data_IF_425081305195
#
_entry.id   IF_425081305195
#
_cell.length_a   1.000
_cell.length_b   1.000
_cell.length_c   1.000
_cell.angle_alpha   90.00
_cell.angle_beta   90.00
_cell.angle_gamma   90.00
#
_symmetry.space_group_name_H-M   'P 1'
#
loop_
_entity.id
_entity.type
_entity.pdbx_description
1 polymer ?
#
# COMPACT_ATOMS: atom_id res chain seq x y z
N UNK A 1 -5.27 -10.57 11.87
CA UNK A 1 -5.00 -8.99 11.56
C UNK A 1 -3.96 -8.65 10.41
N UNK A 2 -3.13 -9.47 10.69
CA UNK A 2 -1.84 -8.57 9.55
C UNK A 2 -2.33 -9.28 8.01
N UNK A 3 -2.91 -10.44 7.91
CA UNK A 3 -3.67 -10.66 6.83
C UNK A 3 -4.28 -10.07 5.84
N UNK A 4 -5.86 -10.05 6.84
CA UNK A 4 -6.95 -9.24 6.11
C UNK A 4 -6.81 -7.56 5.87
N UNK A 5 -5.39 -7.24 6.53
CA UNK A 5 -5.66 -5.62 6.52
C UNK A 5 -3.98 -5.39 5.57
N UNK A 6 -3.01 -6.17 5.32
CA UNK A 6 -2.12 -6.13 4.74
C UNK A 6 -1.66 -6.78 3.55
N UNK A 7 -2.10 -7.71 3.60
CA UNK A 7 -2.02 -9.42 2.31
C UNK A 7 -3.05 -9.10 1.59
N UNK A 8 -4.21 -9.21 1.99
CA UNK A 8 -5.39 -9.47 1.36
C UNK A 8 -5.71 -8.21 0.32
N UNK A 9 -5.78 -8.37 -1.07
CA UNK A 9 -5.34 -7.28 -1.95
C UNK A 9 -6.50 -6.61 -2.29
N UNK A 10 -8.08 -6.97 -2.02
CA UNK A 10 -8.94 -5.99 -2.05
C UNK A 10 -8.90 -5.07 -1.52
N UNK A 11 -8.60 -5.79 0.17
CA UNK A 11 -8.70 -4.88 1.49
C UNK A 11 -7.78 -4.02 1.77
N UNK A 12 -6.25 -4.22 0.82
CA UNK A 12 -5.07 -3.48 1.62
C UNK A 12 -4.98 -2.46 0.06
N UNK A 13 -5.74 -2.43 -1.09
CA UNK A 13 -5.37 -1.71 -1.98
C UNK A 13 -6.30 -0.72 -1.67
N UNK A 14 -7.62 -1.36 -1.48
CA UNK A 14 -9.30 -0.78 -1.58
C UNK A 14 -9.65 0.43 -0.26
N UNK A 15 -8.93 -0.17 0.73
CA UNK A 15 -9.24 0.17 1.99
C UNK A 15 -7.86 0.85 3.18
N UNK A 16 -6.78 -0.47 3.26
CA UNK A 16 -5.53 0.25 4.07
C UNK A 16 -4.53 1.15 3.38
N UNK A 17 -4.20 0.71 2.14
CA UNK A 17 -3.51 1.74 1.70
C UNK A 17 -3.63 3.01 1.62
N UNK A 18 -5.05 3.35 0.89
CA UNK A 18 -5.21 4.55 0.86
C UNK A 18 -5.61 5.39 2.17
N UNK A 19 -6.31 4.73 3.26
CA UNK A 19 -6.77 4.83 4.79
C UNK A 19 -5.31 5.41 5.48
N UNK A 20 -4.35 4.73 5.61
CA UNK A 20 -2.87 5.03 6.12
C UNK A 20 -2.47 6.27 5.43
N UNK A 21 -2.22 5.76 3.98
CA UNK A 21 -1.51 7.38 3.08
C UNK A 21 -1.90 8.52 3.41
N UNK A 22 -3.64 8.47 3.63
CA UNK A 22 -4.15 9.92 3.57
C UNK A 22 -3.30 10.65 5.10
N UNK A 23 -2.76 10.07 5.90
CA UNK A 23 -2.63 10.60 7.79
C UNK A 23 -1.05 10.63 7.40
N UNK A 24 -0.61 10.70 6.14
CA UNK A 24 0.74 11.03 6.46
C UNK A 24 1.48 11.71 5.26
N UNK A 25 2.23 12.23 5.77
CA UNK A 25 3.02 13.40 4.67
C UNK A 25 3.66 13.05 3.63
N UNK A 26 4.14 13.31 2.47
CA UNK A 26 4.82 13.02 1.37
C UNK A 26 6.32 13.17 1.71
N UNK A 27 7.08 12.01 1.60
CA UNK A 27 6.75 11.00 0.61
C UNK A 27 6.68 9.87 1.42
N UNK A 28 6.35 9.47 2.85
CA UNK A 28 6.43 8.18 3.51
C UNK A 28 5.12 7.71 3.18
N UNK A 29 4.05 8.59 2.99
CA UNK A 29 2.65 7.91 2.44
C UNK A 29 2.80 6.67 1.30
N UNK A 30 3.84 7.34 0.48
CA UNK A 30 4.03 5.78 -0.17
C UNK A 30 4.91 4.65 0.42
N UNK A 31 5.93 4.83 0.85
CA UNK A 31 6.62 3.93 1.47
C UNK A 31 6.21 2.70 2.36
N UNK A 32 6.20 3.66 3.25
CA UNK A 32 5.37 3.05 4.44
C UNK A 32 4.26 1.95 4.28
N UNK A 33 2.73 2.56 4.12
CA UNK A 33 2.31 1.06 3.56
C UNK A 33 3.16 0.09 2.91
N UNK A 34 4.13 0.31 2.05
CA UNK A 34 4.78 -0.41 0.97
C UNK A 34 5.14 -1.63 2.22
N UNK A 35 6.05 -0.85 2.75
CA UNK A 35 6.96 -1.31 4.00
C UNK A 35 5.94 -2.09 5.01
N UNK A 36 5.07 -1.58 4.93
CA UNK A 36 4.42 -2.83 6.24
C UNK A 36 3.60 -4.57 5.78
N UNK A 37 3.43 -3.99 4.34
CA UNK A 37 3.11 -4.80 3.70
C UNK A 37 3.30 -5.98 3.64
N UNK A 38 5.10 -5.63 2.63
CA UNK A 38 6.37 -6.35 2.89
C UNK A 38 6.63 -7.17 4.24
N UNK A 39 6.80 -6.01 5.28
CA UNK A 39 6.68 -6.83 6.65
C UNK A 39 6.15 -7.49 7.21
N UNK A 40 4.53 -7.56 7.13
CA UNK A 40 3.32 -8.70 7.47
C UNK A 40 3.57 -9.61 6.60
N UNK A 41 3.75 -9.82 4.96
CA UNK A 41 4.17 -11.16 4.29
C UNK A 41 5.45 -11.90 4.87
N UNK A 42 6.30 -11.41 5.18
CA UNK A 42 7.58 -11.87 6.03
C UNK A 42 7.32 -12.14 6.94
N UNK A 43 6.79 -11.69 8.29
CA UNK A 43 6.28 -12.41 9.14
C UNK A 43 5.32 -13.66 9.14
N UNK A 44 4.49 -13.71 8.12
CA UNK A 44 3.45 -14.64 8.08
C UNK A 44 4.56 -15.73 7.45
N UNK A 45 5.42 -15.75 6.10
CA UNK A 45 6.26 -17.12 5.66
C UNK A 45 7.21 -17.51 6.86
N UNK A 46 7.47 -16.71 7.58
CA UNK A 46 8.54 -17.11 8.56
C UNK A 46 8.08 -17.77 9.91
N UNK A 47 6.70 -17.27 9.69
CA UNK A 47 5.85 -18.33 11.03
C UNK A 47 5.31 -19.63 10.58
N UNK A 48 4.72 -19.33 9.39
CA UNK A 48 3.56 -21.06 8.53
C UNK A 48 4.58 -21.62 7.51
N UNK A 49 5.91 -21.13 7.24
CA UNK A 49 6.30 -21.34 5.97
C UNK A 49 6.38 -21.02 5.04
N UNK A 50 7.47 -20.81 3.36
CA UNK A 50 7.01 -20.53 2.60
C UNK A 50 7.51 -21.37 1.42
N UNK A 51 6.66 -21.24 0.34
CA UNK A 51 6.78 -22.56 -0.65
C UNK A 51 7.96 -23.00 -1.21
N UNK A 52 8.38 -24.73 -1.35
CA UNK A 52 7.21 -25.12 -1.75
C UNK A 52 6.55 -25.57 0.16
N UNK A 53 6.91 -25.59 0.88
CA UNK A 53 6.40 -26.39 1.46
C UNK A 53 4.43 -25.77 1.90
N UNK A 54 4.03 -24.98 1.72
CA UNK A 54 2.90 -24.38 1.91
C UNK A 54 2.76 -23.22 0.64
N UNK A 55 1.32 -23.18 0.25
CA UNK A 55 0.58 -22.37 -0.77
C UNK A 55 0.15 -20.84 0.04
N UNK A 56 0.10 -19.78 -0.68
CA UNK A 56 -0.23 -18.59 0.01
C UNK A 56 -1.76 -19.16 0.20
N UNK A 57 -2.51 -19.69 -0.40
CA UNK A 57 -4.02 -20.36 -0.82
C UNK A 57 -3.75 -21.14 1.16
N UNK A 58 -3.30 -22.10 1.16
CA UNK A 58 -3.42 -22.91 2.22
C UNK A 58 -3.29 -21.86 3.54
N UNK A 59 -1.89 -21.13 3.32
CA UNK A 59 -1.48 -20.64 4.78
C UNK A 59 -2.77 -19.38 4.75
N UNK A 60 -3.34 -19.31 4.14
CA UNK A 60 -5.04 -18.13 3.96
C UNK A 60 -5.86 -18.88 4.72
N UNK A 61 -6.05 -20.48 4.17
CA UNK A 61 -7.35 -20.85 5.04
C UNK A 61 -6.95 -21.02 6.10
N UNK A 62 -5.34 -21.32 6.69
CA UNK A 62 -4.92 -21.99 8.36
C UNK A 62 -5.60 -20.72 8.78
N UNK A 63 -4.96 -19.56 8.38
CA UNK A 63 -4.89 -18.25 9.14
C UNK A 63 -6.56 -17.76 9.59
N UNK A 64 -7.43 -17.97 8.73
CA UNK A 64 -8.80 -17.65 9.02
C UNK A 64 -9.25 -18.57 10.40
N UNK A 65 -8.87 -19.86 9.81
CA UNK A 65 -9.32 -21.09 10.67
C UNK A 65 -8.70 -20.93 12.24
N UNK A 66 -7.67 -20.34 11.93
CA UNK A 66 -7.17 -20.17 13.48
C UNK A 66 -7.65 -18.76 13.85
N UNK A 67 -8.08 -17.86 13.40
CA UNK A 67 -8.28 -16.69 13.61
C UNK A 67 -10.28 -17.05 14.22
N UNK A 68 -10.79 -17.36 13.55
CA UNK A 68 -12.31 -17.73 13.79
C UNK A 68 -12.41 -18.53 14.98
N UNK A 69 -11.06 -19.20 15.24
CA UNK A 69 -11.50 -20.57 16.21
C UNK A 69 -10.72 -19.51 18.01
N UNK A 70 -9.84 -17.97 17.52
CA UNK A 70 -9.11 -17.25 18.34
C UNK A 70 -10.48 -17.33 18.79
N UNK A 71 -11.05 -15.69 18.16
CA UNK A 71 -12.65 -15.26 18.04
C UNK A 71 -13.45 -15.97 19.61
N UNK A 72 -13.57 -17.35 18.82
CA UNK A 72 -14.80 -18.01 19.45
C UNK A 72 -13.93 -18.74 20.78
N UNK A 73 -12.74 -18.69 21.35
CA UNK A 73 -11.97 -18.74 22.70
C UNK A 73 -12.35 -17.38 23.17
N UNK A 74 -12.11 -15.90 22.75
CA UNK A 74 -12.19 -14.79 23.33
C UNK A 74 -13.63 -14.30 23.34
N UNK A 75 -14.53 -15.49 23.13
CA UNK A 75 -16.34 -14.95 22.86
C UNK A 75 -16.45 -16.15 24.34
N UNK A 76 -16.16 -16.94 24.29
CA UNK A 76 -16.42 -17.80 25.39
C UNK A 76 -15.57 -17.76 26.88
N UNK A 77 -14.33 -16.97 26.99
CA UNK A 77 -13.38 -16.39 27.82
C UNK A 77 -14.79 -15.13 28.58
N UNK A 78 -14.62 -14.25 27.64
CA UNK A 78 -15.88 -12.68 28.44
C UNK A 78 -17.35 -13.52 28.52
N UNK A 79 -17.76 -14.14 28.02
CA UNK A 79 -19.26 -14.49 28.67
C UNK A 79 -19.99 -13.83 28.60
N UNK A 80 -20.55 -13.63 29.53
CA UNK A 80 -21.53 -12.43 30.14
C UNK A 80 -20.78 -11.21 30.80
N UNK A 81 -19.69 -11.47 31.12
CA UNK A 81 -18.41 -10.39 31.61
C UNK A 81 -18.44 -9.18 30.97
N UNK A 82 -18.97 -7.50 31.97
CA UNK A 82 -18.03 -6.33 30.47
C UNK A 82 -16.82 -6.41 30.43
N UNK A 83 -15.88 -7.36 30.95
CA UNK A 83 -14.01 -7.16 30.36
C UNK A 83 -13.68 -8.39 30.88
N UNK A 84 -12.73 -8.76 30.66
CA UNK A 84 -12.31 -10.32 30.66
C UNK A 84 -11.95 -10.80 32.03
N UNK A 85 -11.88 -9.86 32.74
CA UNK A 85 -11.63 -9.91 34.29
C UNK A 85 -12.74 -9.74 35.28
N UNK A 86 -13.82 -9.77 35.20
CA UNK A 86 -14.95 -9.21 35.72
C UNK A 86 -15.23 -7.61 35.26
N UNK A 87 -15.63 -7.20 36.17
CA UNK A 87 -16.34 -5.55 36.28
C UNK A 87 -15.27 -4.08 35.87
N UNK A 88 -13.76 -4.22 35.96
CA UNK A 88 -13.00 -3.41 35.33
C UNK A 88 -12.66 -3.70 34.48
N UNK A 89 -12.19 -2.73 33.53
CA UNK A 89 -11.50 -3.03 32.34
C UNK A 89 -9.78 -3.41 33.12
N UNK A 90 -9.37 -3.88 32.05
CA UNK A 90 -7.87 -4.48 32.19
C UNK A 90 -6.87 -4.08 30.85
N UNK A 91 -5.55 -4.38 30.44
CA UNK A 91 -4.26 -4.70 30.22
C UNK A 91 -5.06 -5.52 28.64
N UNK A 92 -5.21 -6.22 29.27
CA UNK A 92 -5.95 -7.45 28.53
C UNK A 92 -7.24 -7.04 27.47
N UNK A 93 -8.27 -5.77 27.97
CA UNK A 93 -9.27 -5.55 27.29
C UNK A 93 -9.02 -4.85 26.49
N UNK A 94 -7.84 -4.14 26.63
CA UNK A 94 -7.56 -2.97 26.17
C UNK A 94 -6.58 -3.56 25.17
N UNK A 95 -5.43 -4.36 24.62
CA UNK A 95 -5.18 -5.08 24.03
C UNK A 95 -6.17 -6.39 22.84
N UNK A 96 -7.19 -6.94 23.57
CA UNK A 96 -8.44 -7.26 22.82
C UNK A 96 -8.66 -6.50 22.00
N UNK A 97 -9.15 -5.24 22.43
CA UNK A 97 -10.22 -4.23 21.76
C UNK A 97 -9.09 -3.69 20.73
N UNK A 98 -8.20 -3.31 21.02
CA UNK A 98 -7.24 -3.12 20.13
C UNK A 98 -7.04 -3.79 18.65
N UNK A 99 -7.57 -5.17 19.09
CA UNK A 99 -7.64 -6.09 17.42
C UNK A 99 -8.88 -6.15 17.20
N UNK A 100 -9.91 -5.85 18.10
CA UNK A 100 -11.27 -6.48 17.62
C UNK A 100 -11.70 -4.85 17.09
N UNK A 101 -11.56 -3.84 17.57
CA UNK A 101 -12.45 -2.29 17.26
C UNK A 101 -12.11 -2.56 16.05
N UNK A 102 -10.50 -2.68 15.28
CA UNK A 102 -10.42 -2.27 13.94
C UNK A 102 -11.23 -3.23 12.91
N UNK A 103 -11.06 -4.50 13.13
CA UNK A 103 -11.85 -5.76 12.25
C UNK A 103 -12.96 -5.41 12.56
N UNK A 104 -13.88 -5.10 13.00
CA UNK A 104 -15.36 -5.05 13.65
C UNK A 104 -15.99 -3.40 12.82
N UNK A 105 -15.07 -2.58 12.49
CA UNK A 105 -15.31 -1.23 12.29
C UNK A 105 -14.63 -0.88 10.67
N UNK A 106 -13.50 -1.49 10.19
CA UNK A 106 -13.30 -1.04 9.55
C UNK A 106 -14.03 -1.40 7.86
N UNK A 107 -14.56 -1.10 7.29
CA UNK A 107 -15.13 -0.97 5.38
C UNK A 107 -14.43 -1.58 4.87
N UNK A 108 -14.11 -3.38 5.31
CA UNK A 108 -13.30 -4.26 4.62
C UNK A 108 -14.41 -4.40 3.12
N UNK A 109 -14.06 -4.87 2.30
CA UNK A 109 -14.50 -5.96 1.04
C UNK A 109 -14.26 -7.06 0.78
N UNK A 110 -13.01 -7.91 1.35
CA UNK A 110 -13.19 -9.27 1.82
C UNK A 110 -13.70 -9.12 3.46
N UNK A 111 -14.81 -9.70 3.73
CA UNK A 111 -15.37 -9.57 5.22
C UNK A 111 -15.92 -11.19 5.97
N UNK A 112 -14.69 -11.72 5.65
CA UNK A 112 -15.26 -13.71 6.08
C UNK A 112 -14.94 -13.39 7.75
N UNK A 113 -13.76 -12.68 8.08
CA UNK A 113 -13.52 -12.71 9.05
C UNK A 113 -14.29 -11.89 9.98
N UNK A 114 -14.72 -10.67 9.63
CA UNK A 114 -15.57 -9.34 10.18
C UNK A 114 -17.40 -10.30 10.49
N UNK A 115 -17.16 -11.00 9.65
CA UNK A 115 -18.64 -11.43 9.28
C UNK A 115 -18.96 -12.51 10.64
N UNK A 116 -17.80 -13.83 10.67
CA UNK A 116 -17.76 -14.32 11.88
C UNK A 116 -17.12 -13.42 12.99
N UNK A 117 -16.74 -12.49 13.51
CA UNK A 117 -16.99 -11.76 14.57
C UNK A 117 -18.32 -10.89 15.11
N UNK A 118 -19.24 -10.68 13.71
CA UNK A 118 -20.64 -10.23 13.80
C UNK A 118 -21.37 -11.12 14.51
N UNK A 119 -21.14 -12.90 14.21
CA UNK A 119 -21.77 -13.50 14.66
C UNK A 119 -21.73 -13.58 16.21
N UNK A 120 -20.43 -13.20 17.09
CA UNK A 120 -20.67 -12.91 18.79
C UNK A 120 -20.98 -12.14 19.07
N UNK A 121 -21.78 -11.59 19.70
CA UNK A 121 -22.24 -10.80 20.23
C UNK A 121 -22.21 -9.71 21.42
N UNK A 122 -21.38 -11.07 22.20
CA UNK A 122 -20.87 -10.54 23.32
C UNK A 122 -20.07 -9.86 22.89
N UNK A 123 -18.69 -9.87 22.20
CA UNK A 123 -17.38 -9.40 21.54
C UNK A 123 -17.90 -8.00 20.54
N UNK A 124 -19.28 -7.65 19.85
CA UNK A 124 -19.42 -7.15 19.06
C UNK A 124 -19.89 -5.64 20.35
N UNK A 125 -20.70 -6.38 21.40
CA UNK A 125 -21.07 -5.68 22.64
C UNK A 125 -20.00 -4.50 23.05
N UNK A 126 -18.97 -5.65 23.71
CA UNK A 126 -17.57 -5.05 24.53
C UNK A 126 -17.08 -4.44 23.56
N UNK A 127 -17.05 -4.43 22.15
CA UNK A 127 -16.21 -3.32 21.43
C UNK A 127 -16.91 -1.35 21.60
N UNK A 128 -18.48 -1.76 21.43
CA UNK A 128 -19.46 -0.53 21.48
C UNK A 128 -19.11 -0.46 22.93
N UNK A 129 -19.51 -1.00 23.83
CA UNK A 129 -19.37 -0.38 25.15
C UNK A 129 -17.88 0.48 25.56
N UNK A 130 -16.65 -0.26 25.44
CA UNK A 130 -15.38 0.51 25.27
C UNK A 130 -15.31 1.65 24.07
N UNK A 131 -15.56 1.53 23.06
CA UNK A 131 -16.16 2.75 22.01
C UNK A 131 -17.03 3.96 22.72
N UNK A 132 -17.83 3.34 23.12
CA UNK A 132 -19.09 4.40 24.10
C UNK A 132 -18.27 5.39 25.42
N UNK A 133 -17.82 4.28 26.12
CA UNK A 133 -16.95 4.62 27.33
C UNK A 133 -16.05 5.45 26.94
N UNK A 134 -15.05 5.42 26.63
CA UNK A 134 -13.52 5.52 26.47
C UNK A 134 -13.23 7.01 25.32
N UNK A 135 -14.22 6.66 23.96
CA UNK A 135 -13.85 7.35 23.33
C UNK A 135 -14.85 7.97 22.24
N UNK A 136 -15.73 8.52 23.39
CA UNK A 136 -17.28 8.80 22.96
C UNK A 136 -16.06 10.10 23.08
N UNK A 137 -15.89 11.09 22.30
CA UNK A 137 -15.36 12.66 22.08
C UNK A 137 -16.43 13.83 22.73
N UNK A 138 -16.46 14.28 23.66
CA UNK A 138 -16.85 15.51 23.56
C UNK A 138 -16.61 16.24 22.59
N UNK A 139 -17.61 16.72 21.57
CA UNK A 139 -17.38 17.75 20.66
C UNK A 139 -16.91 19.36 21.28
N UNK A 140 -16.33 19.69 21.91
CA UNK A 140 -16.25 20.76 22.52
C UNK A 140 -14.71 21.35 21.76
N UNK A 141 -14.10 20.96 20.76
CA UNK A 141 -12.43 21.05 20.72
C UNK A 141 -12.20 20.83 19.32
N UNK A 142 -12.50 22.32 18.48
CA UNK A 142 -11.78 22.16 17.26
C UNK A 142 -10.90 21.99 17.52
N UNK A 143 -10.13 20.85 16.26
CA UNK A 143 -9.22 20.62 15.37
C UNK A 143 -8.26 21.53 14.49
N UNK A 144 -7.77 22.47 14.81
CA UNK A 144 -7.25 23.12 13.36
C UNK A 144 -5.91 22.51 13.02
N UNK A 145 -5.45 22.05 12.05
CA UNK A 145 -4.61 21.00 11.45
C UNK A 145 -4.23 20.41 10.25
N UNK A 146 -5.05 20.23 9.74
CA UNK A 146 -5.94 19.01 8.65
C UNK A 146 -5.76 20.20 7.02
N UNK A 147 -6.53 20.95 7.55
CA UNK A 147 -6.79 21.66 6.41
C UNK A 147 -5.53 22.48 5.56
N UNK A 148 -4.93 23.41 6.36
CA UNK A 148 -4.50 24.29 5.75
C UNK A 148 -2.94 23.45 4.94
N UNK A 149 -2.45 22.40 6.03
CA UNK A 149 -1.23 22.07 5.13
C UNK A 149 -1.56 20.97 4.17
N UNK A 150 -2.49 20.69 4.15
CA UNK A 150 -2.96 19.85 2.24
C UNK A 150 -3.04 20.76 1.22
N UNK A 151 -3.73 22.14 1.39
CA UNK A 151 -3.62 23.40 0.88
C UNK A 151 -2.67 23.87 0.50
N UNK A 152 -1.57 24.49 1.44
CA UNK A 152 -0.25 24.38 1.24
C UNK A 152 0.48 23.71 0.31
N UNK A 153 0.26 22.67 0.34
CA UNK A 153 1.43 21.47 -0.33
C UNK A 153 0.49 21.48 -1.77
N UNK A 154 -0.66 21.84 -1.94
CA UNK A 154 -1.50 21.61 -3.03
C UNK A 154 -0.62 23.24 -4.01
N UNK A 155 -0.74 24.21 -3.69
CA UNK A 155 -0.36 25.22 -3.86
C UNK A 155 1.31 25.25 -4.49
N UNK A 156 1.78 24.72 -4.06
CA UNK A 156 3.36 24.17 -3.80
C UNK A 156 3.32 23.63 -5.42
N UNK A 157 2.71 22.22 -5.07
CA UNK A 157 2.51 21.57 -6.65
C UNK A 157 1.68 22.79 -7.73
N UNK A 158 1.38 23.38 -7.76
CA UNK A 158 0.75 24.30 -8.71
C UNK A 158 1.41 25.15 -9.08
N UNK A 159 3.09 25.91 -8.27
CA UNK A 159 3.83 26.48 -8.69
C UNK A 159 4.66 25.92 -9.51
N UNK A 160 5.64 24.79 -8.65
CA UNK A 160 6.54 23.63 -9.59
C UNK A 160 5.69 23.62 -10.87
N UNK A 161 4.23 23.25 -11.12
CA UNK A 161 3.87 22.85 -12.56
C UNK A 161 4.14 24.38 -13.36
N UNK A 162 3.70 25.41 -12.70
CA UNK A 162 3.62 26.56 -13.56
C UNK A 162 5.58 26.90 -14.09
N UNK A 163 5.88 26.74 -13.17
CA UNK A 163 7.34 26.87 -12.87
C UNK A 163 8.01 25.85 -14.34
N UNK A 164 7.65 24.50 -14.49
CA UNK A 164 7.87 23.85 -15.83
C UNK A 164 7.65 24.49 -16.38
N UNK A 165 6.25 24.62 -16.94
CA UNK A 165 5.85 24.87 -18.12
C UNK A 165 6.53 26.61 -18.70
N UNK A 166 6.89 27.53 -17.90
CA UNK A 166 7.47 28.34 -18.21
C UNK A 166 9.28 28.48 -18.39
N UNK A 167 9.70 27.49 -17.94
CA UNK A 167 11.24 26.94 -18.55
C UNK A 167 11.03 25.98 -19.76
N UNK A 168 10.07 25.56 -20.16
CA UNK A 168 9.73 24.74 -21.60
C UNK A 168 9.40 25.51 -22.61
N UNK A 169 8.53 26.43 -22.05
CA UNK A 169 8.06 27.79 -23.12
C UNK A 169 9.28 28.98 -23.50
N UNK A 170 10.39 28.76 -22.64
CA UNK A 170 11.55 29.44 -22.73
C UNK A 170 12.36 28.80 -23.75
N UNK A 171 12.71 27.40 -23.73
CA UNK A 171 13.59 26.48 -23.86
C UNK A 171 13.27 26.46 -25.72
N UNK A 172 11.68 26.26 -26.04
CA UNK A 172 11.16 26.42 -27.27
C UNK A 172 11.48 27.74 -28.01
N UNK A 173 11.17 28.84 -27.17
CA UNK A 173 11.25 30.32 -27.88
C UNK A 173 13.36 30.40 -28.02
N UNK A 174 14.03 30.13 -27.35
CA UNK A 174 15.58 29.49 -27.82
C UNK A 174 15.66 29.09 -28.88
N UNK A 175 15.09 28.15 -29.08
CA UNK A 175 15.09 27.02 -30.34
C UNK A 175 14.67 27.71 -31.41
N UNK A 176 13.45 28.49 -31.18
CA UNK A 176 12.89 29.44 -32.78
C UNK A 176 13.93 30.36 -32.98
N UNK A 177 14.65 31.06 -32.39
CA UNK A 177 15.69 31.71 -32.23
C UNK A 177 16.99 31.85 -32.37
N UNK A 178 17.30 30.31 -32.65
CA UNK A 178 18.62 29.39 -32.74
C UNK A 178 19.25 29.77 -34.47
N UNK A 179 20.15 30.56 -34.74
CA UNK A 179 20.11 30.78 -36.14
C UNK A 179 20.43 29.47 -36.78
N UNK A 180 19.53 29.12 -38.10
CA UNK A 180 19.72 28.49 -39.25
C UNK A 180 20.60 27.91 -39.86
N UNK A 181 21.88 27.56 -39.25
CA UNK A 181 22.80 26.83 -40.26
C UNK A 181 22.21 26.35 -42.01
N UNK A 182 23.22 27.21 -42.80
CA UNK A 182 22.59 26.67 -44.11
C UNK A 182 22.41 25.24 -44.30
N UNK A 183 21.73 24.46 -45.24
CA UNK A 183 21.70 23.18 -45.70
C UNK A 183 23.21 22.75 -46.37
N UNK A 184 23.77 21.97 -45.43
CA UNK A 184 25.27 21.00 -45.93
C UNK A 184 24.84 20.21 -46.99
N UNK A 185 25.09 20.50 -48.39
CA UNK A 185 24.65 20.01 -49.43
C UNK A 185 25.39 18.49 -49.16
N UNK A 186 24.50 17.28 -49.34
CA UNK A 186 24.93 16.12 -49.83
C UNK A 186 25.37 15.99 -51.07
N UNK A 187 26.93 15.73 -50.79
CA UNK A 187 27.30 15.32 -52.27
C UNK A 187 26.96 13.77 -52.54
N UNK A 188 25.96 13.05 -53.16
CA UNK A 188 25.83 11.78 -53.95
C UNK A 188 27.25 11.70 -54.15
N UNK A 189 27.43 10.56 -53.85
CA UNK A 189 28.96 9.84 -54.57
C UNK A 189 28.08 8.20 -55.60
N UNK A 190 28.07 8.60 -56.57
CA UNK A 190 27.91 7.59 -57.67
C UNK A 190 28.08 6.43 -57.53
N UNK A 191 27.79 5.21 -58.01
CA UNK A 191 27.92 4.17 -58.10
C UNK A 191 28.67 4.15 -59.22
N UNK A 192 30.35 3.37 -59.44
CA UNK A 192 30.59 3.02 -60.83
C UNK A 192 31.50 1.47 -60.56
N UNK A 193 30.97 0.34 -60.98
CA UNK A 193 31.19 -1.04 -61.27
C UNK A 193 32.03 -0.89 -62.51
N UNK A 194 33.15 -2.16 -62.36
CA UNK A 194 34.09 -2.64 -63.32
C UNK A 194 35.84 -1.78 -62.26
N UNK A 195 36.24 -3.08 -62.26
CA UNK A 195 36.74 -4.51 -63.02
C UNK A 195 37.89 -5.35 -62.08
N UNK A 196 37.65 -6.96 -61.92
CA UNK A 196 38.57 -7.54 -62.51
C UNK A 196 39.97 -7.80 -61.49
N UNK A 197 40.64 -8.37 -60.64
CA UNK A 197 41.62 -8.68 -60.43
C UNK A 197 42.05 -9.47 -59.56
N UNK A 198 42.05 -11.05 -60.08
CA UNK A 198 42.57 -12.40 -59.13
C UNK A 198 43.40 -12.37 -57.95
N UNK A 199 42.77 -13.35 -56.76
CA UNK A 199 44.03 -14.28 -56.79
C UNK A 199 43.38 -14.89 -55.67
N UNK A 200 43.10 -16.65 -55.38
CA UNK A 200 43.46 -17.69 -54.86
C UNK A 200 43.13 -17.91 -52.95
N UNK A 201 42.12 -18.96 -52.87
CA UNK A 201 42.31 -19.78 -51.78
C UNK A 201 43.48 -19.91 -50.91
N UNK A 202 43.07 -19.63 -49.56
CA UNK A 202 42.92 -20.63 -49.06
C UNK A 202 41.98 -21.11 -47.58
N UNK A 203 41.40 -21.97 -46.95
CA UNK A 203 40.97 -22.57 -45.40
C UNK A 203 41.41 -22.22 -44.44
N UNK A 204 41.77 -22.06 -43.20
CA UNK A 204 40.60 -22.95 -42.76
C UNK A 204 39.95 -22.49 -40.87
N UNK A 205 39.12 -23.51 -40.89
CA UNK A 205 38.09 -23.15 -39.76
C UNK A 205 38.66 -23.01 -37.99
N UNK A 206 37.73 -23.28 -36.92
CA UNK A 206 38.51 -22.55 -36.12
C UNK A 206 38.91 -23.44 -34.39
N UNK A 207 39.22 -23.14 -33.53
CA UNK A 207 38.79 -23.26 -32.34
C UNK A 207 38.58 -22.18 -31.43
#
# INVERSE_FOLDING_TARGET
MLYTFWIEADNYYNVTKPWFASRIPFPLSWYLPRKMSRDALNRILLTKGGPPLYSITEIEVQIYRDAKECLNLLSNRLGSSPFFFGNKPTTLDAFVFGFLAPLYKAPFLKVQLQEHLKQLPNLCHFCDDILSCYFRRNFSGTSPGGQDTVDANLQKLTQLVNKESNLIEKMDDNLRKSPQHPPRKLTTVKLSTAEEGNNSLNRLSPL
#
